data_IF_022124148060
#
_entry.id   IF_022124148060
#
_cell.length_a   1.000
_cell.length_b   1.000
_cell.length_c   1.000
_cell.angle_alpha   90.00
_cell.angle_beta   90.00
_cell.angle_gamma   90.00
#
_symmetry.space_group_name_H-M   'P 1'
#
loop_
_entity.id
_entity.type
_entity.pdbx_description
1 polymer ?
2 polymer ?
3 non-polymer ?
4 non-polymer ?
5 water ?
#
# COMPACT_ATOMS: atom_id res chain seq x y z
N UNK A 1 -22.00 -4.64 -16.05
CA UNK A 1 -20.61 -4.82 -15.55
C UNK A 1 -20.37 -6.25 -15.11
N UNK A 2 -19.27 -6.80 -15.59
CA UNK A 2 -18.68 -8.00 -15.04
C UNK A 2 -18.00 -7.61 -13.71
N UNK A 3 -18.55 -7.96 -12.55
CA UNK A 3 -17.89 -7.52 -11.30
C UNK A 3 -17.99 -8.47 -10.11
N UNK A 4 -17.02 -8.33 -9.20
CA UNK A 4 -16.86 -9.19 -8.02
C UNK A 4 -16.73 -8.33 -6.84
N UNK A 5 -17.48 -8.63 -5.79
CA UNK A 5 -17.43 -7.77 -4.64
C UNK A 5 -17.05 -8.59 -3.46
N UNK A 6 -15.96 -8.25 -2.80
CA UNK A 6 -15.72 -8.76 -1.47
C UNK A 6 -16.71 -8.12 -0.43
N UNK A 7 -16.75 -8.71 0.77
CA UNK A 7 -17.59 -8.21 1.87
C UNK A 7 -17.07 -8.71 3.21
N UNK A 8 -17.76 -8.41 4.31
CA UNK A 8 -17.29 -8.81 5.64
C UNK A 8 -16.22 -7.82 6.05
N UNK A 9 -14.99 -8.28 6.26
CA UNK A 9 -13.88 -7.40 6.66
C UNK A 9 -14.04 -6.95 8.09
N UNK A 10 -13.58 -5.73 8.39
CA UNK A 10 -13.85 -5.15 9.68
C UNK A 10 -12.86 -5.66 10.72
N UNK A 11 -12.73 -4.92 11.81
CA UNK A 11 -11.82 -5.30 12.87
C UNK A 11 -12.55 -6.30 13.82
N UNK A 12 -11.74 -7.19 14.39
CA UNK A 12 -12.15 -8.08 15.47
C UNK A 12 -10.83 -8.53 16.08
N UNK A 13 -10.88 -8.85 17.37
CA UNK A 13 -9.69 -9.02 18.18
C UNK A 13 -8.97 -10.31 17.77
N UNK A 14 -7.73 -10.55 18.25
CA UNK A 14 -7.07 -11.79 17.87
C UNK A 14 -7.91 -12.99 18.31
N UNK A 15 -7.66 -14.17 17.76
CA UNK A 15 -8.51 -15.33 17.96
C UNK A 15 -9.96 -14.98 17.75
N UNK A 16 -10.19 -14.12 16.77
CA UNK A 16 -11.51 -13.66 16.45
C UNK A 16 -12.03 -14.46 15.30
N UNK A 17 -13.09 -13.97 14.68
CA UNK A 17 -13.72 -14.70 13.61
C UNK A 17 -14.36 -13.72 12.65
N UNK A 18 -14.42 -14.15 11.40
CA UNK A 18 -14.93 -13.31 10.34
C UNK A 18 -15.30 -14.21 9.22
N UNK A 19 -16.41 -13.86 8.57
CA UNK A 19 -16.79 -14.56 7.35
C UNK A 19 -16.85 -13.62 6.16
N UNK A 20 -15.79 -13.63 5.34
CA UNK A 20 -15.76 -12.82 4.16
C UNK A 20 -16.59 -13.47 3.08
N UNK A 21 -17.59 -12.76 2.61
CA UNK A 21 -18.32 -13.22 1.46
C UNK A 21 -17.61 -12.66 0.26
N UNK A 22 -18.05 -13.08 -0.90
CA UNK A 22 -17.57 -12.45 -2.13
C UNK A 22 -18.57 -12.81 -3.23
N UNK A 23 -19.25 -11.79 -3.74
CA UNK A 23 -20.34 -12.02 -4.65
C UNK A 23 -19.91 -11.74 -6.07
N UNK A 24 -20.57 -12.40 -7.02
CA UNK A 24 -20.19 -12.26 -8.42
C UNK A 24 -21.38 -12.13 -9.33
N UNK A 25 -21.27 -11.20 -10.26
CA UNK A 25 -22.27 -11.00 -11.31
C UNK A 25 -21.53 -10.64 -12.61
N UNK A 26 -22.13 -10.97 -13.75
CA UNK A 26 -21.69 -10.43 -15.03
C UNK A 26 -20.95 -11.42 -15.88
N UNK A 27 -20.90 -12.67 -15.41
CA UNK A 27 -20.23 -13.80 -16.07
C UNK A 27 -20.76 -15.14 -15.50
N UNK A 28 -20.23 -16.27 -15.96
CA UNK A 28 -20.66 -17.55 -15.41
C UNK A 28 -19.68 -18.05 -14.34
N UNK A 29 -19.99 -17.70 -13.10
CA UNK A 29 -19.25 -18.14 -11.92
C UNK A 29 -18.79 -19.56 -12.11
N UNK A 30 -19.77 -20.45 -12.28
CA UNK A 30 -19.50 -21.86 -12.49
C UNK A 30 -18.42 -22.18 -13.52
N UNK A 31 -18.06 -21.26 -14.42
CA UNK A 31 -16.97 -21.55 -15.39
C UNK A 31 -15.53 -21.32 -14.87
N UNK A 32 -15.40 -20.90 -13.59
CA UNK A 32 -14.11 -20.43 -13.03
C UNK A 32 -13.84 -20.89 -11.61
N UNK A 33 -12.57 -21.13 -11.34
CA UNK A 33 -12.06 -21.35 -9.99
C UNK A 33 -12.08 -20.01 -9.31
N UNK A 34 -12.01 -19.99 -7.99
CA UNK A 34 -11.91 -18.70 -7.32
C UNK A 34 -10.77 -18.74 -6.34
N UNK A 35 -10.32 -17.55 -5.96
CA UNK A 35 -9.09 -17.39 -5.21
C UNK A 35 -9.18 -16.19 -4.25
N UNK A 36 -8.91 -16.45 -2.99
CA UNK A 36 -8.62 -15.37 -2.10
C UNK A 36 -7.15 -15.01 -2.18
N UNK A 37 -6.87 -13.76 -1.90
CA UNK A 37 -5.50 -13.25 -1.93
C UNK A 37 -5.41 -12.06 -0.97
N UNK A 38 -4.33 -12.01 -0.19
CA UNK A 38 -4.15 -10.89 0.72
C UNK A 38 -2.95 -10.00 0.46
N UNK A 39 -3.13 -8.76 0.89
CA UNK A 39 -2.07 -7.81 0.98
C UNK A 39 -2.05 -7.18 2.34
N UNK A 40 -1.08 -7.57 3.16
CA UNK A 40 -0.85 -6.88 4.43
C UNK A 40 -0.49 -5.48 4.01
N UNK A 41 -1.09 -4.46 4.66
CA UNK A 41 -0.49 -3.16 4.54
C UNK A 41 1.04 -3.14 4.59
N UNK A 42 1.60 -2.44 3.60
CA UNK A 42 3.03 -2.36 3.38
C UNK A 42 3.61 -3.53 2.57
N UNK A 43 3.03 -4.71 2.73
CA UNK A 43 3.62 -5.92 2.16
C UNK A 43 3.15 -6.22 0.71
N UNK A 44 3.70 -7.29 0.13
CA UNK A 44 3.30 -7.72 -1.21
C UNK A 44 2.25 -8.79 -1.26
N UNK A 45 1.86 -9.21 -2.46
CA UNK A 45 0.70 -10.09 -2.65
C UNK A 45 1.02 -11.49 -2.22
N UNK A 46 0.07 -12.07 -1.45
CA UNK A 46 0.16 -13.41 -0.88
C UNK A 46 -1.12 -14.19 -1.17
N UNK A 47 -1.06 -15.16 -2.08
CA UNK A 47 -2.20 -16.07 -2.36
C UNK A 47 -2.76 -16.67 -1.02
N UNK A 48 -4.07 -16.94 -0.97
CA UNK A 48 -4.63 -17.60 0.20
C UNK A 48 -5.19 -18.94 -0.20
N UNK A 49 -6.43 -18.99 -0.61
CA UNK A 49 -7.06 -20.24 -0.91
C UNK A 49 -7.36 -20.33 -2.39
N UNK A 50 -7.66 -21.52 -2.84
CA UNK A 50 -8.30 -21.66 -4.11
C UNK A 50 -9.36 -22.71 -3.99
N UNK A 51 -10.15 -22.85 -5.05
CA UNK A 51 -11.30 -23.73 -5.06
C UNK A 51 -11.68 -23.78 -6.53
N UNK A 52 -12.31 -24.87 -6.97
CA UNK A 52 -12.74 -25.00 -8.37
C UNK A 52 -14.22 -24.69 -8.51
N UNK A 53 -14.73 -24.81 -9.73
CA UNK A 53 -16.15 -24.61 -10.02
C UNK A 53 -17.01 -25.75 -9.49
N UNK A 54 -16.52 -26.97 -9.64
CA UNK A 54 -17.16 -28.14 -9.01
C UNK A 54 -16.95 -28.09 -7.47
N UNK A 55 -16.47 -26.94 -6.98
CA UNK A 55 -16.30 -26.68 -5.53
C UNK A 55 -15.43 -27.74 -4.88
N UNK A 56 -14.33 -28.05 -5.57
CA UNK A 56 -13.38 -29.09 -5.17
C UNK A 56 -11.90 -28.75 -5.47
N UNK A 57 -11.01 -29.28 -4.63
CA UNK A 57 -9.56 -29.03 -4.66
C UNK A 57 -9.22 -27.77 -3.95
N UNK A 58 -9.60 -27.71 -2.68
CA UNK A 58 -9.38 -26.51 -1.92
C UNK A 58 -7.95 -26.49 -1.45
N UNK A 59 -7.21 -25.53 -1.96
CA UNK A 59 -5.87 -25.25 -1.51
C UNK A 59 -5.83 -24.07 -0.57
N UNK A 60 -4.76 -24.04 0.24
CA UNK A 60 -4.60 -23.10 1.33
C UNK A 60 -3.16 -22.78 1.53
N UNK A 61 -2.87 -21.59 2.00
CA UNK A 61 -1.49 -21.25 2.30
C UNK A 61 -1.15 -21.81 3.68
N UNK A 62 0.09 -22.26 3.85
CA UNK A 62 0.55 -22.76 5.16
C UNK A 62 0.24 -21.74 6.25
N UNK A 63 0.27 -20.47 5.87
CA UNK A 63 0.15 -19.39 6.81
C UNK A 63 -1.28 -19.33 7.27
N UNK A 64 -2.13 -20.08 6.59
CA UNK A 64 -3.58 -19.94 6.69
C UNK A 64 -4.32 -21.26 6.99
N UNK A 65 -3.78 -22.40 6.53
CA UNK A 65 -4.39 -23.73 6.75
C UNK A 65 -4.88 -23.88 8.17
N UNK A 66 -5.90 -24.70 8.33
CA UNK A 66 -6.48 -24.97 9.63
C UNK A 66 -7.13 -23.80 10.34
N UNK A 67 -7.24 -22.66 9.67
CA UNK A 67 -7.94 -21.56 10.29
C UNK A 67 -8.96 -20.94 9.33
N UNK A 68 -8.74 -21.06 8.01
CA UNK A 68 -9.68 -20.46 7.02
C UNK A 68 -10.40 -21.50 6.18
N UNK A 69 -11.62 -21.20 5.77
CA UNK A 69 -12.50 -22.22 5.23
C UNK A 69 -13.20 -21.75 3.93
N UNK A 70 -12.60 -22.07 2.79
CA UNK A 70 -13.11 -21.65 1.46
C UNK A 70 -14.38 -22.40 1.04
N UNK A 71 -15.53 -21.69 1.00
CA UNK A 71 -16.85 -22.27 0.59
C UNK A 71 -17.31 -21.69 -0.76
N UNK A 72 -18.43 -22.17 -1.31
CA UNK A 72 -18.90 -21.76 -2.66
C UNK A 72 -20.40 -22.06 -2.90
N UNK A 73 -21.08 -21.18 -3.64
CA UNK A 73 -22.51 -21.34 -3.97
C UNK A 73 -22.72 -21.00 -5.45
N UNK A 74 -22.29 -21.88 -6.36
CA UNK A 74 -22.35 -21.54 -7.80
C UNK A 74 -23.73 -21.11 -8.23
N UNK A 75 -24.75 -21.50 -7.47
CA UNK A 75 -26.12 -21.10 -7.75
C UNK A 75 -26.49 -19.81 -7.04
N UNK A 76 -25.59 -19.27 -6.23
CA UNK A 76 -25.82 -17.98 -5.56
C UNK A 76 -24.63 -17.05 -5.85
N UNK A 77 -23.85 -17.45 -6.86
CA UNK A 77 -22.63 -16.77 -7.33
C UNK A 77 -21.67 -16.14 -6.30
N UNK A 78 -21.54 -16.75 -5.11
CA UNK A 78 -20.73 -16.23 -3.97
C UNK A 78 -19.57 -17.14 -3.52
N UNK A 79 -18.75 -16.71 -2.53
CA UNK A 79 -17.42 -17.34 -2.25
C UNK A 79 -16.96 -17.58 -0.82
N UNK A 80 -17.47 -16.86 0.17
CA UNK A 80 -17.24 -17.28 1.57
C UNK A 80 -15.79 -17.76 1.88
N UNK A 81 -15.03 -16.94 2.62
CA UNK A 81 -13.80 -17.42 3.25
C UNK A 81 -13.96 -17.36 4.77
N UNK A 82 -14.34 -18.46 5.42
CA UNK A 82 -14.50 -18.44 6.87
C UNK A 82 -13.16 -18.37 7.60
N UNK A 83 -12.99 -17.28 8.32
CA UNK A 83 -11.78 -17.02 9.08
C UNK A 83 -11.99 -17.20 10.57
N UNK A 84 -11.20 -18.11 11.12
CA UNK A 84 -11.00 -18.33 12.54
C UNK A 84 -9.54 -18.69 12.53
N UNK A 85 -8.82 -18.74 13.64
CA UNK A 85 -9.01 -17.96 14.82
C UNK A 85 -7.96 -16.92 14.56
N UNK A 86 -8.38 -15.67 14.45
CA UNK A 86 -7.54 -14.68 13.80
C UNK A 86 -6.38 -14.16 14.63
N UNK A 87 -5.23 -14.06 13.99
CA UNK A 87 -4.02 -13.48 14.62
C UNK A 87 -3.59 -12.24 13.87
N UNK A 88 -2.55 -11.60 14.38
CA UNK A 88 -2.19 -10.25 14.01
C UNK A 88 -1.71 -10.15 12.54
N UNK A 89 -0.71 -10.96 12.21
CA UNK A 89 -0.24 -11.15 10.84
C UNK A 89 -1.36 -11.39 9.81
N UNK A 90 -2.57 -11.70 10.28
CA UNK A 90 -3.75 -11.91 9.41
C UNK A 90 -4.36 -10.64 8.94
N UNK A 91 -3.82 -9.55 9.42
CA UNK A 91 -4.33 -8.27 9.04
C UNK A 91 -3.92 -8.00 7.59
N UNK A 92 -4.92 -7.70 6.76
CA UNK A 92 -4.64 -7.43 5.36
C UNK A 92 -5.85 -6.98 4.61
N UNK A 93 -5.74 -7.05 3.29
CA UNK A 93 -6.85 -6.82 2.45
C UNK A 93 -7.14 -8.12 1.72
N UNK A 94 -8.39 -8.39 1.38
CA UNK A 94 -8.74 -9.68 0.81
C UNK A 94 -9.46 -9.55 -0.54
N UNK A 95 -8.84 -10.00 -1.62
CA UNK A 95 -9.49 -9.94 -2.95
C UNK A 95 -10.00 -11.30 -3.30
N UNK A 96 -11.21 -11.42 -3.83
CA UNK A 96 -11.56 -12.66 -4.47
C UNK A 96 -11.27 -12.50 -5.96
N UNK A 97 -10.80 -13.57 -6.61
CA UNK A 97 -10.40 -13.45 -8.03
C UNK A 97 -10.82 -14.56 -8.95
N UNK A 98 -11.27 -14.18 -10.12
CA UNK A 98 -11.38 -15.14 -11.24
C UNK A 98 -10.08 -15.85 -11.57
N UNK A 99 -10.20 -17.13 -11.88
CA UNK A 99 -9.06 -17.88 -12.29
C UNK A 99 -9.46 -19.04 -13.11
N UNK A 100 -8.69 -19.20 -14.20
CA UNK A 100 -8.69 -20.39 -15.02
C UNK A 100 -8.33 -21.62 -14.22
N UNK A 101 -8.43 -22.79 -14.85
CA UNK A 101 -8.19 -24.05 -14.14
C UNK A 101 -6.97 -24.82 -14.70
N UNK A 102 -7.15 -25.95 -15.39
CA UNK A 102 -6.05 -26.78 -15.96
C UNK A 102 -5.61 -27.82 -14.92
N UNK A 103 -6.00 -29.07 -15.17
CA UNK A 103 -6.18 -30.02 -14.08
C UNK A 103 -5.37 -31.32 -14.11
N UNK A 104 -5.07 -31.78 -12.89
CA UNK A 104 -4.52 -33.11 -12.65
C UNK A 104 -3.31 -33.34 -13.55
N UNK A 105 -2.94 -34.59 -13.85
CA UNK A 105 -3.27 -35.80 -13.05
C UNK A 105 -2.13 -36.02 -12.10
N UNK A 106 -0.96 -35.69 -12.63
CA UNK A 106 0.30 -35.90 -11.96
C UNK A 106 0.52 -34.89 -10.87
N UNK A 107 -0.52 -34.16 -10.48
CA UNK A 107 -0.51 -33.45 -9.20
C UNK A 107 -0.74 -34.55 -8.20
N UNK A 108 -1.05 -34.21 -6.96
CA UNK A 108 -1.22 -35.23 -5.93
C UNK A 108 -1.98 -36.47 -6.42
N UNK A 109 -2.87 -37.04 -5.62
CA UNK A 109 -3.88 -37.85 -6.24
C UNK A 109 -4.64 -36.75 -6.88
N UNK A 110 -4.67 -36.71 -8.21
CA UNK A 110 -5.48 -35.73 -8.94
C UNK A 110 -5.45 -34.33 -8.32
N UNK A 111 -4.79 -33.36 -8.95
CA UNK A 111 -4.83 -31.97 -8.45
C UNK A 111 -5.25 -30.95 -9.49
N UNK A 112 -5.40 -29.70 -9.08
CA UNK A 112 -5.70 -28.63 -10.02
C UNK A 112 -4.74 -27.48 -9.94
N UNK A 113 -4.29 -26.95 -11.07
CA UNK A 113 -3.37 -25.81 -11.09
C UNK A 113 -4.18 -24.56 -10.90
N UNK A 114 -4.73 -24.43 -9.70
CA UNK A 114 -5.87 -23.53 -9.49
C UNK A 114 -5.50 -22.16 -9.83
N UNK A 115 -5.75 -21.85 -11.09
CA UNK A 115 -5.62 -20.50 -11.54
C UNK A 115 -4.18 -20.30 -11.79
N UNK A 116 -3.79 -20.63 -13.01
CA UNK A 116 -2.69 -19.91 -13.59
C UNK A 116 -3.37 -18.61 -13.96
N UNK A 117 -4.38 -18.66 -14.82
CA UNK A 117 -5.01 -17.42 -15.31
C UNK A 117 -5.67 -16.75 -14.12
N UNK A 118 -5.51 -15.43 -13.95
CA UNK A 118 -6.29 -14.71 -12.91
C UNK A 118 -6.70 -13.26 -13.19
N UNK A 119 -7.72 -13.14 -14.04
CA UNK A 119 -8.05 -11.89 -14.74
C UNK A 119 -9.09 -10.94 -14.11
N UNK A 120 -9.92 -11.45 -13.21
CA UNK A 120 -10.84 -10.54 -12.52
C UNK A 120 -10.80 -10.59 -10.98
N UNK A 121 -10.87 -9.40 -10.40
CA UNK A 121 -10.59 -9.17 -8.99
C UNK A 121 -11.56 -8.18 -8.46
N UNK A 122 -12.07 -8.44 -7.25
CA UNK A 122 -12.91 -7.49 -6.54
C UNK A 122 -12.09 -6.28 -6.20
N UNK A 123 -12.69 -5.36 -5.44
CA UNK A 123 -11.93 -4.24 -4.92
C UNK A 123 -11.13 -4.61 -3.71
N UNK A 124 -11.49 -5.69 -3.06
CA UNK A 124 -10.91 -5.97 -1.73
C UNK A 124 -11.90 -5.75 -0.60
N UNK A 125 -11.56 -6.33 0.55
CA UNK A 125 -12.15 -6.00 1.85
C UNK A 125 -11.00 -6.03 2.85
N UNK A 126 -11.09 -5.17 3.85
CA UNK A 126 -10.00 -5.05 4.79
C UNK A 126 -10.36 -5.72 6.13
N UNK A 127 -9.37 -6.40 6.70
CA UNK A 127 -9.53 -7.16 7.90
C UNK A 127 -8.44 -6.72 8.81
N UNK A 128 -8.88 -6.13 9.90
CA UNK A 128 -7.97 -5.58 10.85
C UNK A 128 -8.02 -6.44 12.10
N UNK A 129 -6.86 -6.93 12.52
CA UNK A 129 -6.76 -7.83 13.66
C UNK A 129 -5.91 -7.18 14.73
N UNK A 130 -6.57 -6.57 15.72
CA UNK A 130 -5.91 -6.04 16.94
C UNK A 130 -6.89 -5.44 17.98
N UNK A 131 -6.32 -4.94 19.08
CA UNK A 131 -7.05 -4.32 20.20
C UNK A 131 -6.22 -3.15 20.76
N UNK A 132 -6.82 -2.12 21.37
CA UNK A 132 -8.27 -1.85 21.39
C UNK A 132 -8.74 -1.12 20.13
N UNK A 133 -9.66 -0.15 20.30
CA UNK A 133 -10.40 0.46 19.20
C UNK A 133 -10.25 1.98 19.17
N UNK A 134 -11.24 2.65 18.59
CA UNK A 134 -11.55 4.09 18.78
C UNK A 134 -10.59 5.21 18.29
N UNK A 135 -11.25 6.18 17.63
CA UNK A 135 -10.75 7.52 17.18
C UNK A 135 -9.37 8.05 17.58
N UNK A 136 -9.01 9.17 16.95
CA UNK A 136 -7.81 9.85 17.36
C UNK A 136 -7.78 11.29 16.92
N UNK A 137 -7.69 12.23 17.90
CA UNK A 137 -7.62 13.69 17.80
C UNK A 137 -6.68 14.19 16.75
N UNK A 138 -6.92 15.41 16.30
CA UNK A 138 -6.28 15.92 15.08
C UNK A 138 -5.16 16.89 15.39
N UNK A 139 -5.49 18.05 15.93
CA UNK A 139 -4.47 19.00 16.42
C UNK A 139 -3.55 19.51 15.27
N UNK A 140 -3.59 20.81 14.98
CA UNK A 140 -2.41 21.41 14.34
C UNK A 140 -2.01 22.78 14.87
N UNK A 152 9.00 31.68 -1.98
CA UNK A 152 7.72 31.52 -2.67
C UNK A 152 6.62 30.99 -1.77
N UNK A 153 6.87 29.83 -1.16
CA UNK A 153 5.81 29.04 -0.55
C UNK A 153 5.90 28.94 0.98
N UNK A 154 4.80 28.56 1.62
CA UNK A 154 4.78 28.22 3.04
C UNK A 154 3.65 27.22 3.34
N UNK A 155 3.88 26.30 4.27
CA UNK A 155 3.05 25.09 4.41
C UNK A 155 2.34 24.97 5.73
N UNK A 156 1.59 23.90 5.87
CA UNK A 156 0.77 23.71 7.01
C UNK A 156 -0.01 22.49 6.66
N UNK A 157 -0.89 22.10 7.55
CA UNK A 157 -1.64 20.90 7.37
C UNK A 157 -2.07 20.56 8.76
N UNK A 158 -2.53 19.33 8.94
CA UNK A 158 -2.85 18.90 10.26
C UNK A 158 -2.16 17.63 10.53
N UNK A 159 -1.82 17.48 11.79
CA UNK A 159 -1.47 16.23 12.32
C UNK A 159 -2.77 15.50 12.59
N UNK A 160 -2.71 14.18 12.61
CA UNK A 160 -3.86 13.37 12.90
C UNK A 160 -3.27 12.20 13.62
N UNK A 161 -3.70 11.98 14.85
CA UNK A 161 -2.93 11.14 15.72
C UNK A 161 -3.76 10.37 16.74
N UNK A 162 -3.15 9.34 17.33
CA UNK A 162 -3.71 8.54 18.42
C UNK A 162 -5.02 7.87 18.00
N UNK A 163 -5.08 7.42 16.75
CA UNK A 163 -6.29 6.79 16.23
C UNK A 163 -6.16 5.32 15.89
N UNK A 164 -7.26 4.61 16.12
CA UNK A 164 -7.43 3.23 15.70
C UNK A 164 -8.86 3.01 15.23
N UNK A 165 -9.07 2.14 14.24
CA UNK A 165 -8.12 1.55 13.32
C UNK A 165 -8.04 2.42 12.09
N UNK A 166 -7.44 1.90 11.02
CA UNK A 166 -7.50 2.62 9.74
C UNK A 166 -8.84 2.42 9.01
N UNK A 167 -9.21 3.35 8.10
CA UNK A 167 -8.54 4.55 7.66
C UNK A 167 -9.14 5.85 8.21
N UNK A 168 -8.43 6.95 8.02
CA UNK A 168 -9.03 8.28 8.14
C UNK A 168 -9.03 8.91 6.75
N UNK A 169 -10.02 9.80 6.53
CA UNK A 169 -10.08 10.60 5.31
C UNK A 169 -9.89 12.07 5.60
N UNK A 170 -8.72 12.52 5.24
CA UNK A 170 -8.35 13.87 5.45
C UNK A 170 -8.71 14.58 4.18
N UNK A 171 -9.36 15.73 4.36
CA UNK A 171 -9.82 16.55 3.26
C UNK A 171 -9.42 17.96 3.58
N UNK A 172 -9.46 18.84 2.58
CA UNK A 172 -9.21 20.25 2.84
C UNK A 172 -10.32 21.17 2.31
N UNK A 173 -10.89 21.93 3.25
CA UNK A 173 -12.08 22.74 3.05
C UNK A 173 -13.09 21.91 2.23
N UNK A 174 -13.32 20.68 2.69
CA UNK A 174 -14.26 19.73 2.09
C UNK A 174 -13.92 19.28 0.66
N UNK A 175 -12.88 19.88 0.06
CA UNK A 175 -12.50 19.60 -1.34
C UNK A 175 -11.94 20.78 -2.13
N UNK A 176 -12.23 22.00 -1.65
CA UNK A 176 -11.74 23.24 -2.25
C UNK A 176 -10.22 23.34 -2.36
N UNK A 177 -9.52 22.53 -1.56
CA UNK A 177 -8.10 22.29 -1.78
C UNK A 177 -7.84 20.82 -2.16
N UNK A 178 -7.64 20.63 -3.47
CA UNK A 178 -7.13 19.39 -4.07
C UNK A 178 -5.62 19.55 -4.31
N UNK A 179 -5.27 20.80 -4.62
CA UNK A 179 -3.91 21.23 -4.95
C UNK A 179 -3.00 21.02 -3.76
N UNK A 180 -1.80 20.52 -4.04
CA UNK A 180 -0.66 20.67 -3.13
C UNK A 180 -0.74 19.93 -1.82
N UNK A 181 -1.78 19.14 -1.69
CA UNK A 181 -2.01 18.39 -0.49
C UNK A 181 -1.21 17.13 -0.51
N UNK A 182 -0.28 17.04 0.42
CA UNK A 182 0.48 15.82 0.62
C UNK A 182 0.04 15.22 1.96
N UNK A 183 -0.74 14.14 1.88
CA UNK A 183 -1.33 13.51 3.02
C UNK A 183 -0.75 12.15 3.09
N UNK A 184 -0.14 11.88 4.24
CA UNK A 184 0.90 10.89 4.30
C UNK A 184 0.33 9.58 4.71
N UNK A 185 0.99 8.50 4.27
CA UNK A 185 0.65 7.18 4.72
C UNK A 185 0.61 7.14 6.24
N UNK A 186 -0.22 6.30 6.84
CA UNK A 186 -0.26 6.26 8.30
C UNK A 186 0.81 5.35 8.78
N UNK A 187 1.55 5.74 9.80
CA UNK A 187 2.52 4.84 10.38
C UNK A 187 2.09 4.44 11.77
N UNK A 188 2.44 3.21 12.11
CA UNK A 188 2.11 2.64 13.36
C UNK A 188 3.10 3.12 14.39
N UNK A 189 2.61 3.91 15.35
CA UNK A 189 3.39 4.24 16.54
C UNK A 189 3.51 2.94 17.33
N UNK A 190 4.59 2.81 18.10
CA UNK A 190 4.75 1.63 18.99
C UNK A 190 3.43 1.20 19.66
N UNK A 191 2.80 2.15 20.34
CA UNK A 191 1.56 1.87 21.09
C UNK A 191 0.51 1.09 20.30
N UNK A 192 0.72 0.96 18.99
CA UNK A 192 -0.22 0.26 18.13
C UNK A 192 -1.36 1.14 17.63
N UNK A 193 -1.31 2.44 17.97
CA UNK A 193 -2.18 3.47 17.38
C UNK A 193 -1.41 4.21 16.29
N UNK A 194 -2.10 4.64 15.24
CA UNK A 194 -1.44 5.25 14.09
C UNK A 194 -1.41 6.75 14.23
N UNK A 195 -0.61 7.38 13.39
CA UNK A 195 -0.82 8.79 13.15
C UNK A 195 -0.23 9.22 11.82
N UNK A 196 -0.73 10.33 11.33
CA UNK A 196 -0.34 10.88 10.08
C UNK A 196 -0.56 12.34 9.98
N UNK A 197 0.14 12.92 9.02
CA UNK A 197 -0.04 14.29 8.78
C UNK A 197 -0.51 14.56 7.37
N UNK A 198 -1.33 15.59 7.27
CA UNK A 198 -1.92 16.00 6.02
C UNK A 198 -1.43 17.39 5.87
N UNK A 199 -0.64 17.59 4.82
CA UNK A 199 -0.14 18.93 4.58
C UNK A 199 -0.60 19.46 3.24
N UNK A 200 -0.34 20.73 3.05
CA UNK A 200 -0.81 21.41 1.91
C UNK A 200 0.16 22.52 1.63
N UNK A 201 0.63 22.55 0.41
CA UNK A 201 1.60 23.55 0.00
C UNK A 201 0.77 24.76 -0.45
N UNK A 202 1.13 25.93 0.05
CA UNK A 202 0.46 27.18 -0.35
C UNK A 202 1.41 28.37 -0.40
N UNK A 203 1.18 29.29 -1.36
CA UNK A 203 1.86 30.59 -1.45
C UNK A 203 1.58 31.42 -0.19
N UNK A 204 2.58 32.19 0.24
CA UNK A 204 2.45 32.98 1.45
C UNK A 204 1.10 33.73 1.44
N UNK A 205 1.04 34.85 0.75
CA UNK A 205 -0.20 35.56 0.42
C UNK A 205 -1.46 35.23 1.24
N UNK A 206 -1.96 34.01 1.03
CA UNK A 206 -3.31 33.57 1.44
C UNK A 206 -3.68 33.76 2.90
N UNK A 207 -2.70 33.64 3.76
CA UNK A 207 -2.90 33.83 5.20
C UNK A 207 -3.72 35.10 5.46
N UNK A 208 -4.70 34.98 6.35
CA UNK A 208 -5.55 36.10 6.76
C UNK A 208 -6.80 36.28 5.92
N UNK A 209 -6.63 36.23 4.61
CA UNK A 209 -7.74 36.31 3.68
C UNK A 209 -8.19 34.90 3.42
N UNK A 210 -7.32 34.14 2.77
CA UNK A 210 -7.51 32.71 2.72
C UNK A 210 -7.19 32.16 4.09
N UNK A 211 -8.17 31.42 4.60
CA UNK A 211 -8.06 30.69 5.85
C UNK A 211 -8.51 29.25 5.53
N UNK A 212 -7.79 28.29 6.08
CA UNK A 212 -7.95 26.85 5.75
C UNK A 212 -8.38 25.94 6.92
N UNK A 213 -9.03 24.84 6.58
CA UNK A 213 -9.60 23.90 7.56
C UNK A 213 -9.52 22.44 7.03
N UNK A 214 -8.95 21.54 7.83
CA UNK A 214 -8.72 20.18 7.37
C UNK A 214 -9.82 19.19 7.72
N UNK A 215 -10.71 18.92 6.77
CA UNK A 215 -11.90 18.09 7.02
C UNK A 215 -11.60 16.61 7.25
N UNK A 216 -11.41 16.30 8.53
CA UNK A 216 -10.99 14.99 8.95
C UNK A 216 -12.21 14.16 9.22
N UNK A 217 -12.11 12.90 8.83
CA UNK A 217 -13.19 11.97 9.04
C UNK A 217 -12.63 10.61 9.34
N UNK A 218 -12.85 10.17 10.56
CA UNK A 218 -12.58 8.82 10.97
C UNK A 218 -13.91 8.21 11.41
N UNK A 219 -14.35 7.19 10.68
CA UNK A 219 -15.67 6.59 10.93
C UNK A 219 -15.63 5.64 12.13
N UNK A 220 -14.82 4.56 12.10
CA UNK A 220 -14.74 3.58 13.21
C UNK A 220 -14.48 4.26 14.57
N UNK A 221 -15.24 5.30 14.83
CA UNK A 221 -15.01 6.23 15.91
C UNK A 221 -16.20 7.15 16.13
N UNK A 222 -16.94 7.41 15.05
CA UNK A 222 -18.01 8.40 15.03
C UNK A 222 -17.44 9.77 15.31
N UNK A 223 -16.29 10.05 14.70
CA UNK A 223 -15.63 11.32 14.84
C UNK A 223 -15.22 11.87 13.50
N UNK A 224 -15.45 13.16 13.35
CA UNK A 224 -15.02 13.90 12.19
C UNK A 224 -14.88 15.33 12.65
N UNK A 225 -13.71 15.92 12.46
CA UNK A 225 -13.54 17.33 12.74
C UNK A 225 -12.71 17.94 11.62
N UNK A 226 -12.19 19.11 11.92
CA UNK A 226 -11.49 19.95 10.98
C UNK A 226 -11.04 21.10 11.83
N UNK A 227 -9.94 21.75 11.48
CA UNK A 227 -9.43 22.78 12.36
C UNK A 227 -8.71 23.92 11.65
N UNK A 228 -9.19 25.12 11.95
CA UNK A 228 -8.59 26.35 11.46
C UNK A 228 -7.11 26.39 11.81
N UNK A 229 -6.27 26.36 10.79
CA UNK A 229 -4.84 26.60 10.95
C UNK A 229 -4.65 28.11 10.72
N UNK A 230 -3.90 28.76 11.62
CA UNK A 230 -3.68 30.22 11.59
C UNK A 230 -2.38 30.57 12.33
N UNK A 231 -1.21 30.49 11.67
CA UNK A 231 0.02 30.76 12.44
C UNK A 231 0.12 32.15 13.13
N UNK A 232 0.83 32.18 14.26
CA UNK A 232 1.18 33.39 15.11
C UNK A 232 0.08 34.41 15.54
N UNK A 233 -0.34 34.33 16.82
CA UNK A 233 -1.17 35.39 17.49
C UNK A 233 -1.18 35.22 19.02
N UNK B 1 8.73 -26.73 -0.97
CA UNK B 1 7.95 -25.54 -1.39
C UNK B 1 8.80 -24.77 -2.32
N UNK B 2 8.19 -23.79 -2.96
CA UNK B 2 8.88 -23.02 -4.00
C UNK B 2 9.05 -21.59 -3.56
N UNK B 3 10.18 -21.04 -3.97
CA UNK B 3 10.49 -19.67 -3.67
C UNK B 3 10.66 -18.83 -4.92
N UNK B 4 9.76 -17.89 -5.02
CA UNK B 4 9.68 -16.99 -6.13
C UNK B 4 10.60 -15.87 -5.77
N UNK B 5 11.29 -15.37 -6.78
CA UNK B 5 12.30 -14.37 -6.61
C UNK B 5 12.16 -13.53 -7.84
N UNK B 6 12.30 -12.20 -7.71
CA UNK B 6 12.33 -11.23 -8.85
C UNK B 6 13.47 -10.20 -8.74
N UNK B 7 13.88 -9.62 -9.86
CA UNK B 7 14.82 -8.49 -9.78
C UNK B 7 14.70 -7.49 -10.94
N UNK B 8 14.82 -6.18 -10.63
CA UNK B 8 15.10 -5.58 -9.30
C UNK B 8 13.88 -5.47 -8.39
N UNK B 9 14.07 -4.77 -7.25
CA UNK B 9 13.02 -4.50 -6.23
C UNK B 9 12.39 -3.17 -6.55
N UNK B 10 13.16 -2.28 -7.14
CA UNK B 10 12.56 -1.10 -7.74
C UNK B 10 13.28 -0.72 -9.03
N UNK B 11 12.45 -0.35 -9.99
CA UNK B 11 12.90 -0.04 -11.33
C UNK B 11 12.33 1.29 -11.76
N UNK B 12 13.09 2.37 -11.49
CA UNK B 12 12.63 3.64 -11.98
C UNK B 12 12.96 3.64 -13.46
N UNK B 13 11.96 3.83 -14.30
CA UNK B 13 12.25 3.88 -15.69
C UNK B 13 11.59 5.08 -16.29
N UNK B 14 11.87 5.29 -17.57
CA UNK B 14 11.53 6.49 -18.31
C UNK B 14 10.61 6.16 -19.50
N UNK B 15 9.42 6.76 -19.54
CA UNK B 15 8.44 6.48 -20.60
C UNK B 15 9.02 6.77 -22.00
N UNK B 16 8.67 5.90 -22.96
CA UNK B 16 9.35 5.82 -24.25
C UNK B 16 10.38 4.70 -24.22
N UNK B 17 11.16 4.69 -23.13
CA UNK B 17 12.29 3.80 -22.99
C UNK B 17 11.85 2.48 -22.38
N UNK B 18 12.35 1.35 -22.89
CA UNK B 18 11.85 0.08 -22.43
C UNK B 18 12.38 -0.25 -21.04
N UNK B 19 11.88 -1.37 -20.50
CA UNK B 19 12.36 -1.88 -19.22
C UNK B 19 12.16 -3.35 -19.17
N UNK B 20 12.93 -4.01 -18.31
CA UNK B 20 12.79 -5.45 -18.08
C UNK B 20 12.68 -5.81 -16.60
N UNK B 21 11.88 -6.82 -16.25
CA UNK B 21 11.98 -7.47 -14.94
C UNK B 21 12.26 -8.94 -15.08
N UNK B 22 12.99 -9.46 -14.10
CA UNK B 22 13.28 -10.86 -13.93
C UNK B 22 12.45 -11.47 -12.85
N UNK B 23 12.07 -12.73 -13.04
CA UNK B 23 11.48 -13.44 -11.93
C UNK B 23 12.05 -14.87 -11.98
N UNK B 24 12.52 -15.38 -10.84
CA UNK B 24 12.96 -16.78 -10.74
C UNK B 24 12.43 -17.59 -9.56
N UNK B 25 12.41 -18.90 -9.78
CA UNK B 25 11.77 -19.89 -8.94
C UNK B 25 12.75 -20.91 -8.35
N UNK B 26 12.46 -21.35 -7.15
CA UNK B 26 13.29 -22.38 -6.51
C UNK B 26 13.21 -23.78 -7.17
N UNK B 27 12.27 -23.97 -8.11
CA UNK B 27 12.04 -25.27 -8.77
C UNK B 27 11.73 -24.89 -10.23
N UNK B 28 11.80 -25.81 -11.17
CA UNK B 28 11.38 -25.53 -12.58
C UNK B 28 9.87 -25.49 -12.65
N UNK B 29 9.28 -24.80 -13.64
CA UNK B 29 7.82 -24.52 -13.59
C UNK B 29 6.86 -25.32 -14.48
N UNK B 30 7.37 -25.90 -15.57
CA UNK B 30 6.53 -26.54 -16.63
C UNK B 30 6.04 -27.98 -16.32
N UNK B 31 4.82 -28.29 -16.77
CA UNK B 31 4.07 -29.57 -16.47
C UNK B 31 3.61 -29.67 -14.98
N UNK B 32 2.32 -29.85 -14.67
CA UNK B 32 1.31 -30.49 -15.56
C UNK B 32 1.07 -29.85 -16.92
N UNK B 33 1.03 -30.69 -17.96
CA UNK B 33 0.66 -30.24 -19.30
C UNK B 33 1.85 -29.36 -19.81
N UNK B 34 2.35 -29.56 -21.04
CA UNK B 34 3.46 -28.72 -21.62
C UNK B 34 3.52 -27.26 -21.09
N UNK B 35 4.50 -26.43 -21.51
CA UNK B 35 4.54 -24.95 -21.16
C UNK B 35 4.38 -24.54 -19.63
N UNK B 36 4.64 -23.26 -19.31
CA UNK B 36 4.99 -22.87 -17.95
C UNK B 36 3.82 -22.36 -17.07
N UNK B 37 3.88 -22.60 -15.77
CA UNK B 37 2.84 -22.06 -14.87
C UNK B 37 3.40 -20.87 -14.12
N UNK B 38 3.42 -19.75 -14.84
CA UNK B 38 3.81 -18.43 -14.36
C UNK B 38 2.98 -17.30 -14.98
N UNK B 39 2.22 -16.58 -14.14
CA UNK B 39 1.69 -15.31 -14.59
C UNK B 39 2.39 -14.15 -13.97
N UNK B 40 2.11 -13.02 -14.58
CA UNK B 40 2.62 -11.75 -14.13
C UNK B 40 1.44 -10.83 -13.93
N UNK B 41 1.52 -9.97 -12.93
CA UNK B 41 0.41 -9.08 -12.63
C UNK B 41 0.93 -7.72 -12.43
N UNK B 42 0.21 -6.73 -12.92
CA UNK B 42 0.46 -5.41 -12.37
C UNK B 42 -0.49 -5.14 -11.16
N UNK B 43 -0.01 -4.32 -10.27
CA UNK B 43 -0.90 -3.62 -9.40
C UNK B 43 -0.61 -2.18 -9.57
N UNK B 44 -1.43 -1.49 -10.34
CA UNK B 44 -1.30 -0.06 -10.39
C UNK B 44 -1.65 0.49 -8.98
N UNK B 45 -1.07 1.65 -8.65
CA UNK B 45 -1.10 2.21 -7.32
C UNK B 45 -2.54 2.60 -6.90
N UNK B 46 -2.96 2.10 -5.74
CA UNK B 46 -4.35 2.28 -5.25
C UNK B 46 -5.38 1.38 -5.93
N UNK B 47 -4.93 0.23 -6.48
CA UNK B 47 -5.80 -0.68 -7.24
C UNK B 47 -5.56 -2.16 -6.99
N UNK B 48 -6.60 -2.93 -7.33
CA UNK B 48 -6.53 -4.38 -7.37
C UNK B 48 -5.60 -4.75 -8.54
N UNK B 49 -4.88 -5.84 -8.39
CA UNK B 49 -4.03 -6.20 -9.44
C UNK B 49 -4.83 -6.65 -10.61
N UNK B 50 -4.17 -6.84 -11.75
CA UNK B 50 -4.85 -7.43 -12.90
C UNK B 50 -3.95 -8.41 -13.65
N UNK B 51 -4.55 -9.38 -14.30
CA UNK B 51 -3.78 -10.29 -15.12
C UNK B 51 -2.95 -9.58 -16.18
N UNK B 52 -1.71 -10.01 -16.31
CA UNK B 52 -0.85 -9.46 -17.34
C UNK B 52 -0.41 -10.51 -18.35
N UNK B 53 0.29 -11.53 -17.87
CA UNK B 53 0.71 -12.64 -18.69
C UNK B 53 0.06 -13.90 -18.08
N UNK B 54 0.03 -14.99 -18.87
CA UNK B 54 -0.42 -16.24 -18.30
C UNK B 54 0.23 -17.40 -18.94
N UNK B 55 0.43 -18.45 -18.16
CA UNK B 55 1.26 -19.57 -18.56
C UNK B 55 2.52 -19.00 -19.18
N UNK B 56 3.11 -18.06 -18.45
CA UNK B 56 4.42 -17.53 -18.75
C UNK B 56 4.52 -16.57 -19.92
N UNK B 57 3.96 -16.91 -21.07
CA UNK B 57 4.16 -16.04 -22.23
C UNK B 57 2.89 -15.56 -22.90
N UNK B 58 1.72 -15.78 -22.26
CA UNK B 58 0.46 -15.38 -22.91
C UNK B 58 -0.11 -14.12 -22.40
N UNK B 59 -0.39 -13.25 -23.35
CA UNK B 59 -0.86 -11.90 -23.10
C UNK B 59 -2.39 -11.81 -22.86
N UNK B 60 -2.79 -11.81 -21.59
CA UNK B 60 -4.21 -11.70 -21.21
C UNK B 60 -4.97 -10.57 -21.93
N UNK B 61 -6.22 -10.87 -22.31
CA UNK B 61 -7.09 -9.94 -23.02
C UNK B 61 -6.99 -8.47 -22.62
N UNK B 62 -6.78 -7.69 -23.68
CA UNK B 62 -6.74 -6.24 -23.62
C UNK B 62 -5.45 -5.82 -22.94
N UNK B 63 -4.35 -6.42 -23.39
CA UNK B 63 -3.03 -6.01 -22.90
C UNK B 63 -2.11 -5.62 -24.04
N UNK B 64 -1.56 -4.40 -23.96
CA UNK B 64 -0.70 -3.85 -24.98
C UNK B 64 0.40 -4.81 -25.36
N UNK B 65 0.82 -4.73 -26.62
CA UNK B 65 1.93 -5.57 -27.12
C UNK B 65 3.23 -5.08 -26.51
N UNK B 66 3.18 -3.89 -25.94
CA UNK B 66 4.33 -3.36 -25.21
C UNK B 66 4.86 -4.43 -24.27
N UNK B 67 3.98 -5.34 -23.88
CA UNK B 67 4.34 -6.36 -22.94
C UNK B 67 4.57 -7.71 -23.59
N UNK B 68 5.84 -8.00 -23.91
CA UNK B 68 6.28 -9.37 -24.16
C UNK B 68 6.55 -9.96 -22.81
N UNK B 69 6.59 -11.29 -22.72
CA UNK B 69 6.80 -11.99 -21.45
C UNK B 69 7.37 -13.36 -21.77
N UNK B 70 8.52 -13.68 -21.19
CA UNK B 70 9.36 -14.78 -21.66
C UNK B 70 9.91 -15.71 -20.58
N UNK B 71 10.74 -16.65 -21.06
CA UNK B 71 11.48 -17.58 -20.24
C UNK B 71 10.84 -18.96 -20.20
N UNK B 72 11.50 -19.84 -19.44
CA UNK B 72 10.99 -21.16 -19.05
C UNK B 72 11.75 -21.60 -17.78
N UNK B 73 11.17 -22.56 -17.04
CA UNK B 73 11.89 -23.26 -15.99
C UNK B 73 11.93 -22.51 -14.68
N UNK B 74 12.97 -21.71 -14.49
CA UNK B 74 13.30 -21.08 -13.19
C UNK B 74 13.52 -19.58 -13.31
N UNK B 75 14.21 -19.22 -14.39
CA UNK B 75 14.46 -17.88 -14.93
C UNK B 75 13.25 -17.46 -15.73
N UNK B 76 12.86 -16.20 -15.64
CA UNK B 76 11.68 -15.67 -16.36
C UNK B 76 11.89 -14.18 -16.62
N UNK B 77 10.98 -13.54 -17.36
CA UNK B 77 11.13 -12.12 -17.65
C UNK B 77 9.81 -11.47 -18.10
N UNK B 78 9.63 -10.21 -17.65
CA UNK B 78 8.61 -9.30 -18.15
C UNK B 78 9.36 -8.12 -18.69
N UNK B 79 9.43 -8.04 -20.02
CA UNK B 79 10.07 -6.98 -20.77
C UNK B 79 8.97 -6.13 -21.34
N UNK B 80 8.95 -4.86 -20.92
CA UNK B 80 8.01 -3.85 -21.44
C UNK B 80 8.75 -2.93 -22.37
N UNK B 81 8.40 -3.05 -23.65
CA UNK B 81 8.90 -2.21 -24.72
C UNK B 81 8.08 -0.94 -24.74
N UNK B 82 8.71 0.18 -24.41
CA UNK B 82 8.00 1.46 -24.41
C UNK B 82 7.00 1.46 -23.29
N UNK B 83 7.52 1.57 -22.08
CA UNK B 83 6.72 1.94 -20.92
C UNK B 83 5.92 3.22 -21.22
N UNK B 84 4.73 3.33 -20.64
CA UNK B 84 4.06 4.62 -20.59
C UNK B 84 3.75 4.88 -19.12
N UNK B 85 3.60 6.16 -18.75
CA UNK B 85 3.44 6.55 -17.34
C UNK B 85 2.39 5.78 -16.57
N UNK B 86 1.51 5.06 -17.25
CA UNK B 86 0.36 4.45 -16.57
C UNK B 86 0.68 3.04 -16.12
N UNK B 87 1.77 2.48 -16.67
CA UNK B 87 2.35 1.19 -16.31
C UNK B 87 3.01 1.15 -14.93
N UNK B 88 2.97 2.25 -14.18
CA UNK B 88 3.56 2.30 -12.84
C UNK B 88 2.89 1.26 -11.97
N UNK B 89 3.60 0.76 -10.95
CA UNK B 89 2.99 -0.09 -9.95
C UNK B 89 3.95 -1.11 -9.42
N UNK B 90 3.41 -2.28 -9.08
CA UNK B 90 4.24 -3.42 -8.71
C UNK B 90 3.93 -4.56 -9.63
N UNK B 91 5.01 -5.12 -10.17
CA UNK B 91 4.87 -6.34 -10.93
C UNK B 91 5.20 -7.54 -10.08
N UNK B 92 4.28 -8.48 -10.19
CA UNK B 92 4.26 -9.64 -9.35
C UNK B 92 4.22 -10.78 -10.28
N UNK B 93 5.28 -11.55 -10.35
CA UNK B 93 5.18 -12.82 -10.99
C UNK B 93 4.49 -13.73 -9.99
N UNK B 94 3.98 -14.82 -10.54
CA UNK B 94 3.17 -15.67 -9.71
C UNK B 94 3.39 -17.07 -10.23
N UNK B 95 3.12 -18.03 -9.37
CA UNK B 95 3.51 -19.41 -9.67
C UNK B 95 2.28 -20.27 -9.40
N UNK B 96 2.04 -21.07 -10.44
CA UNK B 96 0.85 -21.85 -10.57
C UNK B 96 1.11 -23.33 -10.41
N UNK B 97 2.34 -23.66 -10.02
CA UNK B 97 2.79 -25.03 -10.07
C UNK B 97 2.22 -25.83 -8.91
N UNK B 98 2.85 -25.85 -7.74
CA UNK B 98 2.11 -26.28 -6.50
C UNK B 98 1.28 -25.09 -5.92
N UNK B 99 -0.01 -25.19 -6.17
CA UNK B 99 -0.95 -24.14 -5.77
C UNK B 99 -0.49 -22.81 -6.36
N UNK B 100 -0.48 -21.77 -5.48
CA UNK B 100 -0.36 -20.41 -5.95
C UNK B 100 0.60 -19.72 -5.07
N UNK B 101 1.62 -19.07 -5.63
CA UNK B 101 2.54 -18.30 -4.82
C UNK B 101 3.12 -17.16 -5.62
N UNK B 102 3.24 -16.04 -4.89
CA UNK B 102 3.45 -14.74 -5.50
C UNK B 102 4.86 -14.18 -5.34
N UNK B 103 5.50 -13.89 -6.51
CA UNK B 103 6.68 -13.04 -6.55
C UNK B 103 6.73 -12.07 -5.37
N UNK B 104 7.95 -11.69 -4.97
CA UNK B 104 8.05 -10.72 -3.87
C UNK B 104 7.69 -9.29 -4.29
N UNK B 105 7.67 -9.04 -5.60
CA UNK B 105 7.39 -7.69 -6.20
C UNK B 105 8.53 -7.01 -6.94
N UNK B 106 8.19 -6.08 -7.85
CA UNK B 106 9.18 -5.17 -8.47
C UNK B 106 8.45 -3.85 -8.67
N UNK B 107 8.94 -2.79 -8.03
CA UNK B 107 8.15 -1.57 -8.01
C UNK B 107 8.65 -0.64 -9.08
N UNK B 108 7.74 -0.26 -9.97
CA UNK B 108 8.05 0.56 -11.14
C UNK B 108 7.54 1.97 -10.93
N UNK B 109 8.39 2.92 -11.35
CA UNK B 109 8.25 4.33 -10.98
C UNK B 109 8.94 5.13 -12.06
N UNK B 110 8.68 6.41 -12.12
CA UNK B 110 9.11 7.18 -13.27
C UNK B 110 10.47 7.79 -12.98
N UNK B 111 11.32 7.85 -14.01
CA UNK B 111 12.59 8.54 -13.87
C UNK B 111 12.47 9.98 -14.32
N UNK B 112 13.26 10.80 -13.65
CA UNK B 112 12.92 12.15 -13.41
C UNK B 112 14.26 12.81 -13.05
N UNK B 113 14.34 14.11 -13.16
CA UNK B 113 15.63 14.78 -13.24
C UNK B 113 16.21 15.26 -11.94
N UNK B 114 16.10 14.48 -10.89
CA UNK B 114 16.43 14.99 -9.56
C UNK B 114 15.53 16.19 -9.34
N UNK B 115 15.72 16.91 -8.24
CA UNK B 115 14.85 17.98 -7.75
C UNK B 115 14.85 18.00 -6.22
N UNK B 116 15.15 19.17 -5.68
CA UNK B 116 15.30 19.32 -4.27
C UNK B 116 13.96 19.61 -3.63
N UNK B 117 13.86 19.39 -2.32
CA UNK B 117 12.70 19.63 -1.49
C UNK B 117 12.69 20.96 -0.83
N UNK B 118 11.52 21.52 -0.67
CA UNK B 118 11.38 22.60 0.26
C UNK B 118 11.23 21.98 1.67
N UNK B 119 11.63 22.71 2.71
CA UNK B 119 11.49 22.22 4.07
C UNK B 119 10.64 23.12 4.95
N UNK B 120 9.99 22.51 5.95
CA UNK B 120 9.08 23.20 6.84
C UNK B 120 8.96 22.48 8.16
N UNK B 121 9.27 23.19 9.25
CA UNK B 121 9.06 22.65 10.60
C UNK B 121 7.71 23.11 11.12
N UNK B 122 7.14 22.32 12.03
CA UNK B 122 5.93 22.77 12.72
C UNK B 122 6.06 22.56 14.21
N UNK B 123 5.66 23.59 14.97
CA UNK B 123 5.74 23.48 16.41
C UNK B 123 4.61 22.62 16.92
N UNK B 124 4.80 22.03 18.10
CA UNK B 124 3.77 21.32 18.80
C UNK B 124 2.43 21.99 18.82
N UNK B 125 2.30 23.21 19.32
CA UNK B 125 0.99 23.82 19.43
C UNK B 125 0.35 23.45 20.76
N UNK B 126 -0.05 24.47 21.51
CA UNK B 126 -0.68 24.27 22.82
C UNK B 126 -2.13 23.73 22.71
N UNK B 127 -2.25 22.44 22.41
CA UNK B 127 -3.54 21.70 22.41
C UNK B 127 -3.11 20.26 22.56
N UNK B 128 -2.11 19.92 21.77
CA UNK B 128 -1.31 18.73 21.96
C UNK B 128 -0.68 18.82 23.34
N UNK B 129 0.03 19.93 23.58
CA UNK B 129 0.76 20.16 24.84
C UNK B 129 -0.15 20.17 26.09
N UNK B 130 -1.37 20.65 25.92
CA UNK B 130 -2.39 20.51 26.94
C UNK B 130 -2.59 19.02 27.24
N UNK B 131 -2.75 18.22 26.18
CA UNK B 131 -2.87 16.75 26.31
C UNK B 131 -1.55 16.04 26.62
N UNK B 132 -0.45 16.77 26.72
CA UNK B 132 0.82 16.22 27.21
C UNK B 132 1.80 15.63 26.20
N UNK B 133 1.68 15.98 24.92
CA UNK B 133 2.62 15.46 23.93
C UNK B 133 3.28 16.52 23.04
N UNK B 134 4.43 16.15 22.49
CA UNK B 134 5.18 17.00 21.58
C UNK B 134 5.62 16.25 20.32
N UNK B 135 4.86 16.44 19.25
CA UNK B 135 5.22 15.97 17.92
C UNK B 135 5.76 17.13 17.12
N UNK B 136 6.93 16.97 16.54
CA UNK B 136 7.46 18.04 15.75
C UNK B 136 7.67 17.51 14.35
N UNK B 137 6.84 18.02 13.46
CA UNK B 137 6.87 17.57 12.10
C UNK B 137 7.80 18.40 11.30
N UNK B 138 8.28 17.79 10.23
CA UNK B 138 9.16 18.46 9.34
C UNK B 138 8.97 17.98 7.91
N UNK B 139 8.28 18.77 7.11
CA UNK B 139 8.01 18.38 5.72
C UNK B 139 9.19 18.41 4.71
N UNK B 140 9.08 17.60 3.68
CA UNK B 140 9.97 17.64 2.51
C UNK B 140 9.16 17.56 1.23
N UNK B 141 9.12 18.62 0.42
CA UNK B 141 8.21 18.58 -0.74
C UNK B 141 8.85 18.31 -2.09
N UNK B 142 8.15 17.48 -2.86
CA UNK B 142 8.40 17.32 -4.26
C UNK B 142 9.89 17.24 -4.63
N UNK B 143 10.53 16.21 -4.08
CA UNK B 143 11.91 15.89 -4.41
C UNK B 143 11.99 14.60 -5.20
N UNK B 144 13.06 14.45 -5.97
CA UNK B 144 13.35 13.19 -6.63
C UNK B 144 14.85 13.14 -6.66
N UNK B 145 15.45 11.96 -6.46
CA UNK B 145 14.78 10.69 -6.22
C UNK B 145 14.37 10.54 -4.77
N UNK B 146 13.79 9.38 -4.46
CA UNK B 146 13.16 9.15 -3.14
C UNK B 146 14.15 9.37 -1.99
N UNK B 147 15.34 8.77 -2.12
CA UNK B 147 16.35 8.70 -1.04
C UNK B 147 16.69 10.06 -0.47
N UNK B 148 16.32 10.25 0.79
CA UNK B 148 16.63 11.46 1.50
C UNK B 148 17.00 11.06 2.91
N UNK B 149 17.72 11.95 3.57
CA UNK B 149 18.26 11.67 4.88
C UNK B 149 17.93 12.90 5.73
N UNK B 150 16.86 12.77 6.49
CA UNK B 150 16.38 13.85 7.31
C UNK B 150 16.99 13.58 8.68
N UNK B 151 17.46 14.64 9.34
CA UNK B 151 18.14 14.51 10.62
C UNK B 151 17.65 15.54 11.61
N UNK B 152 17.08 15.05 12.71
CA UNK B 152 16.61 15.98 13.73
C UNK B 152 17.72 16.43 14.66
N UNK B 153 17.44 17.53 15.38
CA UNK B 153 18.41 18.18 16.26
C UNK B 153 17.76 19.00 17.39
N UNK B 154 18.06 18.62 18.64
CA UNK B 154 17.76 19.48 19.80
C UNK B 154 19.03 20.03 20.42
N UNK B 155 19.04 21.35 20.54
CA UNK B 155 20.16 22.13 21.03
C UNK B 155 21.48 21.55 20.49
N UNK B 156 21.71 21.82 19.20
CA UNK B 156 22.86 21.30 18.39
C UNK B 156 23.02 19.79 18.39
N UNK B 157 22.31 19.15 19.29
CA UNK B 157 22.50 17.76 19.62
C UNK B 157 21.61 16.93 18.75
N UNK B 158 22.21 15.97 18.07
CA UNK B 158 21.45 15.07 17.20
C UNK B 158 20.46 14.35 18.04
N UNK B 159 19.63 13.58 17.38
CA UNK B 159 18.79 12.63 18.03
C UNK B 159 19.01 11.38 17.22
N UNK B 160 18.62 10.26 17.82
CA UNK B 160 18.63 8.99 17.14
C UNK B 160 17.39 8.23 17.58
N UNK B 161 16.75 7.61 16.59
CA UNK B 161 15.65 6.73 16.82
C UNK B 161 14.51 7.24 17.66
N UNK B 162 14.27 8.55 17.72
CA UNK B 162 12.93 9.01 18.12
C UNK B 162 12.14 9.61 16.96
N UNK B 163 12.46 9.24 15.72
CA UNK B 163 11.85 9.87 14.54
C UNK B 163 11.28 8.87 13.53
N UNK B 164 10.03 9.05 13.11
CA UNK B 164 9.40 8.14 12.15
C UNK B 164 9.10 8.91 10.91
N UNK B 165 9.22 8.32 9.73
CA UNK B 165 8.99 9.13 8.55
C UNK B 165 8.12 8.46 7.51
N UNK B 166 7.06 9.17 7.08
CA UNK B 166 6.23 8.72 5.94
C UNK B 166 6.64 9.36 4.63
N UNK B 167 6.22 8.76 3.53
CA UNK B 167 6.52 9.26 2.19
C UNK B 167 5.28 9.06 1.38
N UNK B 168 4.79 10.09 0.71
CA UNK B 168 3.69 9.85 -0.22
C UNK B 168 4.22 9.07 -1.43
N UNK B 169 3.30 8.56 -2.25
CA UNK B 169 3.71 7.84 -3.43
C UNK B 169 4.24 8.84 -4.48
N UNK B 170 4.81 8.36 -5.58
CA UNK B 170 5.36 9.29 -6.58
C UNK B 170 4.24 10.25 -6.93
N UNK B 171 4.55 11.46 -7.35
CA UNK B 171 3.46 12.34 -7.77
C UNK B 171 3.08 11.99 -9.21
N UNK B 172 1.78 11.99 -9.46
CA UNK B 172 1.18 11.46 -10.68
C UNK B 172 1.49 12.35 -11.87
N UNK B 173 1.56 13.66 -11.62
CA UNK B 173 1.89 14.64 -12.69
C UNK B 173 3.35 15.14 -12.73
N UNK B 174 3.94 15.58 -11.61
CA UNK B 174 5.37 16.00 -11.51
C UNK B 174 6.36 14.95 -10.97
N UNK B 175 5.89 13.78 -10.56
CA UNK B 175 6.75 12.60 -10.25
C UNK B 175 7.69 12.72 -9.02
N UNK B 176 7.38 13.67 -8.18
CA UNK B 176 8.14 13.93 -7.00
C UNK B 176 7.66 13.03 -5.89
N UNK B 177 8.30 13.15 -4.74
CA UNK B 177 7.78 12.59 -3.52
C UNK B 177 7.58 13.70 -2.49
N UNK B 178 7.02 13.32 -1.35
CA UNK B 178 7.14 14.16 -0.20
C UNK B 178 7.40 13.30 1.00
N UNK B 179 7.69 13.89 2.13
CA UNK B 179 8.09 13.14 3.32
C UNK B 179 7.81 13.91 4.58
N UNK B 180 7.14 13.26 5.53
CA UNK B 180 7.04 13.79 6.88
C UNK B 180 8.18 13.18 7.65
N UNK B 181 8.69 13.87 8.65
CA UNK B 181 9.55 13.25 9.66
C UNK B 181 9.15 13.77 11.00
N UNK B 182 8.69 12.89 11.86
CA UNK B 182 8.07 13.30 13.08
C UNK B 182 8.94 12.83 14.18
N UNK B 183 9.21 13.76 15.08
CA UNK B 183 10.02 13.51 16.23
C UNK B 183 9.09 13.77 17.40
N UNK B 184 8.92 12.76 18.22
CA UNK B 184 7.98 12.85 19.31
C UNK B 184 8.70 13.04 20.62
N UNK B 185 8.11 13.81 21.51
CA UNK B 185 8.68 14.08 22.82
C UNK B 185 7.64 14.17 23.90
N UNK B 186 8.09 13.88 25.11
CA UNK B 186 7.31 14.14 26.31
C UNK B 186 7.25 15.64 26.44
N UNK B 187 6.05 16.14 26.69
CA UNK B 187 5.85 17.58 26.89
C UNK B 187 6.81 18.14 27.94
N UNK B 188 7.20 17.30 28.88
CA UNK B 188 8.14 17.73 29.90
C UNK B 188 9.52 18.02 29.33
N UNK B 189 10.06 17.18 28.43
CA UNK B 189 11.36 17.51 27.80
C UNK B 189 11.18 18.43 26.60
N UNK B 190 9.95 18.61 26.14
CA UNK B 190 9.69 19.62 25.11
C UNK B 190 9.94 21.00 25.70
N UNK B 191 9.18 21.30 26.76
CA UNK B 191 9.15 22.62 27.42
C UNK B 191 10.52 23.06 27.93
N UNK B 192 11.44 22.11 28.00
CA UNK B 192 12.73 22.30 28.62
C UNK B 192 13.86 22.69 27.65
N UNK B 193 13.60 22.66 26.35
CA UNK B 193 14.61 23.11 25.39
C UNK B 193 14.02 24.19 24.49
N UNK B 194 14.86 24.86 23.71
CA UNK B 194 14.43 26.01 22.89
C UNK B 194 14.57 25.81 21.38
N UNK B 195 15.65 25.15 20.96
CA UNK B 195 16.03 25.05 19.55
C UNK B 195 15.62 23.74 18.88
N UNK B 196 14.53 23.79 18.13
CA UNK B 196 14.06 22.65 17.35
C UNK B 196 14.38 22.85 15.88
N UNK B 197 15.08 21.87 15.27
CA UNK B 197 15.48 21.96 13.85
C UNK B 197 15.75 20.63 13.14
N UNK B 198 15.20 20.44 11.93
CA UNK B 198 15.54 19.28 11.07
C UNK B 198 16.56 19.64 9.99
N UNK B 199 17.40 18.67 9.62
CA UNK B 199 18.55 18.93 8.75
C UNK B 199 18.60 17.89 7.63
N UNK B 200 18.14 18.35 6.48
CA UNK B 200 17.87 17.51 5.34
C UNK B 200 19.14 17.36 4.55
N UNK B 201 19.41 16.14 4.10
CA UNK B 201 20.39 15.94 3.02
C UNK B 201 19.75 15.16 1.89
N UNK B 202 19.33 15.88 0.84
CA UNK B 202 18.96 15.26 -0.45
C UNK B 202 20.13 15.45 -1.43
N UNK B 203 20.21 14.51 -2.37
CA UNK B 203 21.17 14.56 -3.49
C UNK B 203 21.05 15.83 -4.33
N UNK B 204 19.89 16.44 -4.35
CA UNK B 204 19.66 17.69 -5.06
C UNK B 204 20.01 18.87 -4.20
N UNK B 205 20.91 18.67 -3.23
CA UNK B 205 21.39 19.75 -2.39
C UNK B 205 22.91 19.74 -2.37
N UNK B 206 23.52 20.90 -2.55
CA UNK B 206 24.98 20.98 -2.55
C UNK B 206 25.54 20.99 -1.12
N UNK B 207 24.63 21.11 -0.16
CA UNK B 207 24.91 20.91 1.25
C UNK B 207 23.54 20.96 1.93
N UNK B 208 23.40 20.24 3.05
CA UNK B 208 22.17 20.17 3.82
C UNK B 208 21.54 21.52 4.13
N UNK B 209 20.22 21.56 4.31
CA UNK B 209 19.62 22.70 5.04
C UNK B 209 18.65 22.28 6.12
N UNK B 210 18.31 23.26 6.95
CA UNK B 210 17.62 23.03 8.19
C UNK B 210 16.58 24.11 8.40
N UNK B 211 15.41 23.71 8.85
CA UNK B 211 14.41 24.65 9.31
C UNK B 211 14.58 24.66 10.79
N UNK B 212 14.18 25.76 11.41
CA UNK B 212 14.47 25.94 12.80
C UNK B 212 13.35 26.71 13.48
N UNK B 213 13.02 26.33 14.71
CA UNK B 213 12.23 27.19 15.59
C UNK B 213 12.60 27.07 17.08
N UNK B 214 12.00 27.94 17.89
CA UNK B 214 12.37 28.13 19.29
C UNK B 214 11.15 28.14 20.20
N UNK B 215 11.20 27.35 21.29
CA UNK B 215 10.16 27.30 22.36
C UNK B 215 9.94 25.86 22.82
#
# INVERSE_FOLDING_TARGET
>A
EVQLVESGGGLVKPGGSLRLSCAASGFTFSSYSMNWVRQAPGRGLEWVSSISNTSTYIYYADSVEGRFTLSRDNAKNSLYLQMNSLRAEDTAVYYCARANQHFDWLLSLLGGYHYYGMDVWGQGTTVTVSSASTKGPSVFPLAPSSKSTSGGTAALGCLVKDYFPEPVTVSWNSGALTSGVHTFPAVLQSSGLYSLSSVVTVPSSSLGTQTYICNVNHKPSNTKVDKRVEPKSCDKT
>B
DIVMTQSPLSLPVTPGEPASISCRSSQSLLHSNGYNYLDWYLQKPGQSPQLLIYLGSNRASGVPDRFIGSGSGTDFTLKISRVEAEDVGVFYCMQALQAVGFGPGTKVEIKRTVAAPSVFIFPPSDEQLKSGTASVVCLLNNFYPREAKVQWKVDNALQSGNSQESVTEQDSKDSTYSLSSTLTLSKADYEKHKVYACEVTHQGLSSPVTKSFNRGEC
#
